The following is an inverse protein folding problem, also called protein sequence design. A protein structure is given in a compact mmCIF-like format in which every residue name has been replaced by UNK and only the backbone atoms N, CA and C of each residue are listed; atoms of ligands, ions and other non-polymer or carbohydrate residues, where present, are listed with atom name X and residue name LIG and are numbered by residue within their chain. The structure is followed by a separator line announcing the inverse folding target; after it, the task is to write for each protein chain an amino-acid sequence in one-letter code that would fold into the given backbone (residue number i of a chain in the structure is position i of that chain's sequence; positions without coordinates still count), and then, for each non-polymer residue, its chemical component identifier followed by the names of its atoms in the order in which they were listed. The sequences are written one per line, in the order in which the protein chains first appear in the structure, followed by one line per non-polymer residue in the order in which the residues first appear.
data_IF_875055976040
#
_entry.id   IF_875055976040
#
_cell.length_a   1.000
_cell.length_b   1.000
_cell.length_c   1.000
_cell.angle_alpha   90.00
_cell.angle_beta   90.00
_cell.angle_gamma   90.00
#
_symmetry.space_group_name_H-M   'P 1'
#
loop_
_entity.id
_entity.type
_entity.pdbx_description
1 polymer ?
#
# COMPACT_ATOMS: atom_id res chain seq x y z
N UNK A 1 -42.53 -1.88 -61.32
CA UNK A 1 -41.90 -0.41 -60.26
C UNK A 1 -41.18 -1.94 -58.72
N UNK A 2 -40.33 -1.24 -58.29
CA UNK A 2 -39.73 -2.08 -57.71
C UNK A 2 -40.47 -2.32 -56.05
N UNK A 3 -39.94 -3.24 -55.00
CA UNK A 3 -39.59 -2.71 -53.81
C UNK A 3 -39.50 -3.85 -53.55
N UNK A 4 -38.47 -5.52 -53.08
CA UNK A 4 -37.79 -5.38 -52.14
C UNK A 4 -38.16 -5.65 -50.80
N UNK A 5 -37.64 -7.08 -50.44
CA UNK A 5 -37.59 -7.56 -49.33
C UNK A 5 -36.67 -6.83 -47.93
N UNK A 6 -36.94 -6.88 -46.50
CA UNK A 6 -36.29 -6.28 -45.56
C UNK A 6 -36.03 -7.71 -44.77
N UNK A 7 -35.42 -8.69 -45.00
CA UNK A 7 -34.42 -9.62 -43.52
C UNK A 7 -34.24 -9.16 -42.69
N UNK A 8 -34.27 -9.09 -41.58
CA UNK A 8 -33.93 -8.40 -40.27
C UNK A 8 -33.05 -9.57 -39.98
N UNK A 9 -31.52 -9.50 -39.86
CA UNK A 9 -30.70 -10.42 -39.66
C UNK A 9 -30.05 -9.96 -38.28
N UNK A 10 -30.99 -10.09 -37.37
CA UNK A 10 -30.17 -10.06 -35.90
C UNK A 10 -28.60 -10.07 -35.12
N UNK A 11 -27.46 -9.75 -35.67
CA UNK A 11 -26.06 -10.21 -35.47
C UNK A 11 -26.50 -9.95 -33.46
N UNK A 12 -26.25 -11.26 -32.88
CA UNK A 12 -26.33 -11.36 -31.38
C UNK A 12 -24.35 -10.93 -31.60
N UNK A 13 -23.75 -9.60 -31.00
CA UNK A 13 -22.11 -9.51 -30.28
C UNK A 13 -22.08 -9.89 -28.84
N UNK A 14 -21.99 -10.89 -29.62
CA UNK A 14 -20.93 -11.66 -28.23
C UNK A 14 -19.64 -10.78 -27.46
N UNK A 15 -19.77 -9.71 -26.37
CA UNK A 15 -18.83 -9.22 -25.86
C UNK A 15 -18.09 -10.22 -25.52
N UNK A 16 -16.75 -10.76 -25.49
CA UNK A 16 -15.82 -11.39 -25.77
C UNK A 16 -14.71 -10.50 -24.78
N UNK A 17 -15.07 -10.31 -23.47
CA UNK A 17 -14.51 -9.48 -22.69
C UNK A 17 -13.53 -10.39 -21.64
N UNK A 18 -12.55 -10.55 -22.72
CA UNK A 18 -10.83 -11.22 -22.35
C UNK A 18 -10.17 -10.20 -21.86
N UNK A 19 -9.91 -10.09 -20.34
CA UNK A 19 -8.72 -9.21 -19.89
C UNK A 19 -8.04 -9.91 -18.89
N UNK A 20 -7.71 -11.56 -18.73
CA UNK A 20 -6.63 -11.61 -17.49
C UNK A 20 -5.46 -11.01 -18.16
N UNK A 21 -5.25 -10.15 -17.28
CA UNK A 21 -3.87 -8.90 -17.52
C UNK A 21 -3.16 -10.30 -17.08
N UNK A 22 -2.27 -10.49 -17.88
CA UNK A 22 -1.39 -11.59 -17.42
C UNK A 22 -0.20 -10.99 -16.26
N UNK A 23 0.17 -11.79 -15.06
CA UNK A 23 1.29 -10.81 -14.52
C UNK A 23 2.48 -9.89 -15.06
N UNK A 24 2.92 -10.22 -16.26
CA UNK A 24 3.68 -10.09 -16.84
C UNK A 24 3.45 -8.77 -17.46
N UNK A 25 2.12 -8.41 -17.77
CA UNK A 25 1.85 -7.43 -18.72
C UNK A 25 1.29 -6.05 -17.22
N UNK A 26 1.51 -6.24 -15.94
CA UNK A 26 1.49 -5.25 -15.14
C UNK A 26 2.52 -4.60 -15.56
N UNK A 27 2.80 -3.20 -15.74
CA UNK A 27 3.79 -2.32 -16.04
C UNK A 27 3.60 -1.18 -14.97
N UNK A 28 4.49 -0.80 -14.11
CA UNK A 28 4.39 0.65 -12.96
C UNK A 28 4.61 1.65 -13.92
N UNK A 29 3.49 2.49 -13.87
CA UNK A 29 4.00 4.52 -13.97
C UNK A 29 4.46 5.17 -13.24
N UNK A 30 5.23 4.95 -12.44
CA UNK A 30 5.42 5.45 -11.38
C UNK A 30 7.78 5.28 -11.67
N UNK A 31 8.11 6.14 -11.13
CA UNK A 31 9.75 6.50 -11.09
C UNK A 31 10.45 5.46 -10.26
N UNK A 32 9.88 5.53 -9.09
CA UNK A 32 10.71 4.33 -7.87
C UNK A 32 11.07 5.32 -6.86
N UNK A 33 11.22 6.64 -7.26
CA UNK A 33 11.93 7.88 -6.24
C UNK A 33 11.12 8.09 -4.71
N UNK A 34 11.17 8.43 -3.65
CA UNK A 34 11.04 8.65 -2.54
C UNK A 34 9.88 9.75 -2.57
N UNK A 35 8.33 9.75 -1.99
CA UNK A 35 7.59 10.28 -1.45
C UNK A 35 7.15 10.66 -0.10
N UNK A 36 7.86 12.26 -0.40
CA UNK A 36 7.61 13.11 1.49
C UNK A 36 6.35 13.56 1.55
N UNK A 37 5.45 14.23 0.80
CA UNK A 37 4.32 14.59 0.89
C UNK A 37 3.47 14.06 0.86
N UNK A 38 3.30 12.74 0.79
CA UNK A 38 1.82 11.92 1.35
C UNK A 38 1.40 11.66 2.75
N UNK A 39 0.90 12.23 3.54
CA UNK A 39 0.56 11.76 4.32
C UNK A 39 -0.93 10.33 4.64
N UNK A 40 -0.08 9.32 5.18
CA UNK A 40 -0.95 8.09 5.28
C UNK A 40 -2.60 8.60 5.67
N UNK A 41 -3.99 7.67 5.42
CA UNK A 41 -4.90 8.18 5.28
C UNK A 41 -5.43 6.98 6.14
N UNK A 42 -5.29 5.82 5.88
CA UNK A 42 -6.41 5.36 7.07
C UNK A 42 -6.12 4.97 8.27
N UNK A 43 -7.04 4.89 8.69
CA UNK A 43 -7.23 4.94 10.17
C UNK A 43 -7.15 3.27 10.38
N UNK A 44 -6.12 2.41 11.05
CA UNK A 44 -5.79 1.12 11.30
C UNK A 44 -7.45 0.28 11.96
N UNK A 45 -8.21 0.48 10.98
CA UNK A 45 -9.49 -1.10 11.68
C UNK A 45 -9.19 -1.84 12.39
N UNK A 46 -8.10 -2.38 12.63
CA UNK A 46 -7.53 -3.38 13.57
C UNK A 46 -6.27 -3.13 14.30
N UNK A 47 -5.63 -1.50 14.21
CA UNK A 47 -4.62 -1.01 15.01
C UNK A 47 -4.97 -0.51 15.79
N UNK A 48 -6.78 -0.10 16.00
CA UNK A 48 -7.32 1.04 17.16
C UNK A 48 -6.78 2.75 17.01
N UNK A 49 -5.84 2.63 15.62
CA UNK A 49 -5.35 4.02 15.60
C UNK A 49 -6.10 4.86 15.26
N UNK A 50 -6.41 5.97 15.62
CA UNK A 50 -7.82 6.73 15.12
C UNK A 50 -7.71 8.75 14.07
N UNK A 51 -5.95 8.19 13.92
CA UNK A 51 -5.32 9.45 13.04
C UNK A 51 -5.03 10.73 13.78
N UNK A 52 -5.25 10.67 15.31
CA UNK A 52 -4.65 11.75 16.71
C UNK A 52 -4.23 10.94 17.66
N UNK A 53 -3.04 11.88 17.58
CA UNK A 53 -1.85 11.56 18.54
C UNK A 53 -2.53 12.23 20.04
N UNK A 54 -3.01 12.08 20.84
CA UNK A 54 -3.34 12.51 22.54
C UNK A 54 -2.53 12.12 23.49
N UNK A 55 -2.11 10.77 23.33
CA UNK A 55 -1.50 9.74 23.92
C UNK A 55 -0.20 9.29 23.89
N UNK A 56 0.64 8.66 24.54
CA UNK A 56 1.75 7.90 24.52
C UNK A 56 1.51 6.29 23.83
N UNK A 57 -0.03 5.94 23.92
CA UNK A 57 -0.19 4.78 23.75
C UNK A 57 -0.93 5.07 22.20
N UNK A 58 -1.19 6.17 21.34
CA UNK A 58 -1.48 6.19 20.14
C UNK A 58 -0.51 6.41 19.66
N UNK A 59 1.02 6.38 19.93
CA UNK A 59 1.85 6.07 19.22
C UNK A 59 2.40 4.99 19.33
N UNK A 60 2.19 4.35 20.26
CA UNK A 60 2.23 2.01 19.83
C UNK A 60 1.53 2.22 19.34
N UNK A 61 0.28 2.64 18.97
CA UNK A 61 -0.41 1.81 17.72
C UNK A 61 -0.31 1.90 16.52
N UNK A 62 0.29 3.52 16.46
CA UNK A 62 1.26 4.20 15.15
C UNK A 62 2.06 3.08 14.64
N UNK A 63 3.10 2.60 15.81
CA UNK A 63 4.44 1.43 15.01
C UNK A 63 3.13 0.23 14.83
N UNK A 64 2.54 -0.23 15.49
CA UNK A 64 1.80 -1.77 15.00
C UNK A 64 1.32 -1.39 13.87
N UNK A 65 0.55 -0.11 14.16
CA UNK A 65 0.30 -0.18 11.78
C UNK A 65 1.04 0.48 11.39
N UNK A 66 2.33 1.19 11.25
CA UNK A 66 3.13 0.46 10.76
C UNK A 66 3.39 -1.19 10.06
N UNK A 67 3.53 -1.74 10.84
CA UNK A 67 3.68 -3.27 10.79
C UNK A 67 2.39 -4.14 10.34
N UNK A 68 1.39 -3.55 10.62
CA UNK A 68 0.14 -4.06 9.85
C UNK A 68 -0.39 -5.64 10.53
N UNK A 69 -0.99 -5.96 10.28
CA UNK A 69 -2.27 -6.80 10.38
C UNK A 69 -1.44 -8.76 9.94
N UNK A 70 -0.23 -9.24 10.37
CA UNK A 70 0.40 -10.58 10.09
C UNK A 70 -0.43 -11.22 9.51
N UNK A 71 -1.65 -11.73 10.76
CA UNK A 71 -2.44 -12.86 10.29
C UNK A 71 -3.24 -12.83 9.36
N UNK A 72 -3.77 -11.79 8.53
CA UNK A 72 -4.33 -11.67 7.20
C UNK A 72 -3.34 -11.74 6.15
N UNK A 73 -1.90 -12.21 6.28
CA UNK A 73 -0.98 -12.22 5.59
C UNK A 73 -0.77 -10.66 5.82
N UNK A 74 0.63 -10.06 5.80
CA UNK A 74 0.72 -8.60 5.31
C UNK A 74 0.80 -8.16 3.77
N UNK A 75 -0.22 -8.82 3.13
CA UNK A 75 -0.49 -8.60 1.90
C UNK A 75 -1.68 -8.12 1.46
N UNK A 76 -2.52 -8.56 2.58
CA UNK A 76 -3.72 -7.90 3.02
C UNK A 76 -4.22 -6.53 3.66
N UNK A 77 -3.08 -6.71 4.29
CA UNK A 77 -3.36 -5.43 5.83
C UNK A 77 -2.87 -3.76 5.27
N UNK A 78 -3.22 -3.72 4.12
CA UNK A 78 -2.49 -2.68 3.39
C UNK A 78 -3.83 -1.49 3.23
N UNK A 79 -4.92 -1.54 3.75
CA UNK A 79 -5.99 -0.27 3.96
C UNK A 79 -5.45 1.07 4.51
N UNK A 80 -4.24 1.36 5.64
CA UNK A 80 -3.66 1.91 6.54
C UNK A 80 -2.74 3.10 5.26
N UNK A 81 -1.67 2.31 4.27
CA UNK A 81 -1.00 2.84 3.68
C UNK A 81 -1.46 2.41 1.90
N UNK A 82 -2.37 2.19 1.83
CA UNK A 82 -3.07 1.98 0.55
C UNK A 82 -2.66 3.03 -0.76
N UNK A 83 -3.25 3.92 -0.66
CA UNK A 83 -2.63 5.29 -1.64
C UNK A 83 -1.38 5.53 -1.60
N UNK A 84 -0.96 5.31 -0.69
CA UNK A 84 1.04 5.65 -0.40
C UNK A 84 1.49 4.46 -1.02
N UNK A 85 0.61 2.90 -1.39
CA UNK A 85 1.66 1.85 -2.18
C UNK A 85 0.87 2.12 -3.69
N UNK A 86 0.13 2.48 -3.64
CA UNK A 86 -0.77 3.01 -5.28
C UNK A 86 0.49 3.99 -5.59
N UNK A 87 0.62 5.08 -4.75
CA UNK A 87 1.02 6.14 -5.66
C UNK A 87 2.59 6.00 -5.76
N UNK A 88 3.22 5.20 -5.13
CA UNK A 88 4.70 5.02 -5.03
C UNK A 88 4.85 3.64 -6.58
N UNK A 89 4.51 3.02 -6.26
CA UNK A 89 4.18 1.86 -7.41
C UNK A 89 3.41 2.39 -8.15
N UNK A 90 2.99 3.05 -8.55
CA UNK A 90 2.38 3.44 -9.55
C UNK A 90 1.30 2.46 -10.49
N UNK A 91 1.03 1.55 -9.70
CA UNK A 91 0.08 0.35 -10.11
C UNK A 91 -1.06 0.40 -9.20
N UNK A 92 -2.39 -0.44 -9.72
CA UNK A 92 -3.48 -0.30 -8.79
C UNK A 92 -3.56 -1.39 -7.67
N UNK A 93 -4.16 -1.09 -6.45
CA UNK A 93 -4.10 -1.76 -5.42
C UNK A 93 -4.37 -3.27 -5.59
N UNK A 94 -5.42 -3.98 -7.23
CA UNK A 94 -5.71 -4.99 -7.44
C UNK A 94 -4.55 -5.64 -8.18
N UNK A 95 -3.76 -5.11 -9.06
CA UNK A 95 -2.57 -5.20 -9.69
C UNK A 95 -1.66 -5.76 -8.51
N UNK A 96 -1.48 -4.84 -7.22
CA UNK A 96 -0.75 -5.34 -6.46
C UNK A 96 -1.03 -6.59 -5.71
N UNK A 97 -2.05 -6.91 -5.63
CA UNK A 97 -2.34 -7.88 -4.86
C UNK A 97 -1.80 -9.27 -5.84
N UNK A 98 -2.47 -8.74 -7.19
CA UNK A 98 -1.79 -10.19 -7.92
C UNK A 98 -0.46 -10.61 -8.08
N UNK A 99 0.17 -9.65 -7.92
CA UNK A 99 1.84 -9.81 -8.08
C UNK A 99 1.98 -10.57 -6.34
N UNK A 100 1.53 -9.68 -5.70
CA UNK A 100 1.18 -10.42 -4.11
C UNK A 100 1.05 -11.63 -3.61
N UNK A 101 -0.30 -12.26 -4.16
CA UNK A 101 -1.07 -13.30 -4.03
C UNK A 101 -0.77 -14.68 -4.64
N UNK A 102 -0.34 -14.34 -5.80
CA UNK A 102 -0.59 -14.87 -7.15
C UNK A 102 0.88 -15.65 -7.89
N UNK A 103 1.82 -14.84 -7.46
CA UNK A 103 3.24 -14.81 -7.61
C UNK A 103 4.23 -15.06 -6.14
N UNK A 104 3.32 -14.69 -5.28
CA UNK A 104 4.12 -14.73 -3.89
C UNK A 104 5.04 -14.24 -3.61
N UNK A 105 4.96 -12.54 -3.91
CA UNK A 105 6.05 -11.34 -4.36
C UNK A 105 5.44 -11.16 -2.50
N UNK A 106 6.37 -10.23 -2.20
CA UNK A 106 6.61 -9.27 -1.23
C UNK A 106 6.73 -7.61 -1.82
N UNK A 107 6.49 -7.09 -0.75
CA UNK A 107 6.99 -5.41 -1.40
C UNK A 107 7.71 -4.99 -2.01
N UNK A 108 8.80 -5.60 -1.38
CA UNK A 108 10.51 -6.03 -2.11
C UNK A 108 10.57 -6.06 -3.11
N UNK A 109 10.27 -7.55 -3.96
CA UNK A 109 10.38 -8.49 -4.98
C UNK A 109 9.24 -7.42 -6.09
N UNK A 110 7.91 -7.18 -5.42
CA UNK A 110 7.19 -6.17 -6.54
C UNK A 110 8.28 -4.46 -6.69
N UNK A 111 8.69 -4.03 -5.87
CA UNK A 111 9.39 -2.65 -6.24
C UNK A 111 10.81 -3.16 -7.29
N UNK A 112 11.47 -4.26 -6.67
CA UNK A 112 12.52 -5.16 -7.53
C UNK A 112 12.74 -5.31 -8.87
N UNK A 113 11.23 -6.07 -9.29
CA UNK A 113 10.05 -6.05 -10.51
C UNK A 113 9.91 -5.13 -11.36
N UNK A 114 10.21 -3.98 -11.01
CA UNK A 114 9.60 -2.40 -11.65
C UNK A 114 11.16 -2.02 -11.80
N UNK A 115 12.28 -2.30 -11.15
CA UNK A 115 13.24 -1.39 -11.02
C UNK A 115 13.71 -0.72 -10.21
N UNK A 116 12.83 -0.71 -9.04
CA UNK A 116 12.72 0.89 -7.36
C UNK A 116 13.72 -0.31 -6.21
N UNK A 117 14.23 0.98 -5.58
CA UNK A 117 14.83 0.44 -4.22
C UNK A 117 13.47 0.37 -3.43
N UNK A 118 13.64 -1.22 -2.73
CA UNK A 118 12.59 -1.26 -1.85
C UNK A 118 12.89 -0.39 -0.35
N UNK A 119 14.49 -0.13 -0.50
CA UNK A 119 14.27 1.34 0.69
C UNK A 119 13.80 2.55 0.32
N UNK A 120 13.49 3.19 -0.47
CA UNK A 120 12.85 4.35 -1.26
C UNK A 120 11.21 4.12 -0.72
N UNK A 121 10.74 2.69 -0.65
CA UNK A 121 9.56 2.44 -0.79
C UNK A 121 9.40 2.47 1.61
N UNK A 122 10.07 2.04 1.98
CA UNK A 122 10.25 2.07 3.55
C UNK A 122 10.57 3.66 3.94
N UNK A 123 11.17 4.40 2.81
CA UNK A 123 11.57 5.89 3.58
C UNK A 123 10.09 6.75 3.29
N UNK A 124 9.41 6.51 1.99
CA UNK A 124 7.95 6.82 1.86
C UNK A 124 7.07 6.69 2.45
N UNK A 125 6.92 5.10 3.13
CA UNK A 125 5.91 4.82 4.16
C UNK A 125 6.21 5.76 5.36
N UNK A 126 7.89 5.53 5.69
CA UNK A 126 7.91 5.90 7.02
C UNK A 126 7.55 7.60 6.77
N UNK A 127 7.81 8.27 5.70
CA UNK A 127 7.65 9.96 5.94
C UNK A 127 5.83 10.21 6.00
N UNK A 128 5.20 9.28 4.92
CA UNK A 128 3.68 8.99 5.46
C UNK A 128 3.25 8.78 6.80
N UNK A 129 3.71 8.47 8.00
CA UNK A 129 3.98 8.23 9.20
C UNK A 129 4.00 9.86 10.09
N UNK A 130 5.39 10.40 9.70
CA UNK A 130 6.03 11.11 10.77
C UNK A 130 5.16 12.10 10.64
N UNK A 131 3.95 12.86 10.03
CA UNK A 131 3.04 13.96 10.78
C UNK A 131 2.14 13.22 11.74
N UNK A 132 2.17 12.14 12.32
CA UNK A 132 1.51 11.51 13.73
C UNK A 132 2.57 12.10 14.67
N UNK A 133 3.89 11.99 14.13
CA UNK A 133 4.75 12.11 15.37
C UNK A 133 5.18 13.50 15.88
N UNK A 134 5.11 14.39 14.41
CA UNK A 134 5.13 15.58 14.79
C UNK A 134 3.83 16.19 15.47
N UNK A 135 2.69 15.46 15.10
CA UNK A 135 1.61 16.22 16.17
C UNK A 135 1.38 15.92 17.79
N UNK A 136 2.20 14.32 17.99
CA UNK A 136 2.64 14.24 19.50
C UNK A 136 3.59 15.18 19.98
N UNK A 137 4.46 15.87 19.37
CA UNK A 137 5.17 16.59 20.03
C UNK A 137 4.17 18.13 19.87
N UNK A 138 3.73 18.50 19.36
CA UNK A 138 2.94 19.43 19.37
C UNK A 138 1.93 19.62 20.35
N UNK A 139 1.04 18.38 20.53
CA UNK A 139 0.28 18.05 21.89
C UNK A 139 0.83 17.94 22.65
N UNK A 140 2.01 17.49 23.08
CA UNK A 140 3.07 17.47 24.16
C UNK A 140 3.33 15.81 25.04
N UNK A 141 2.77 15.02 23.87
CA UNK A 141 3.06 13.81 24.45
C UNK A 141 3.57 13.53 24.53
N UNK A 142 5.10 13.55 23.54
CA UNK A 142 6.22 13.63 23.71
C UNK A 142 7.02 14.97 23.57
N UNK A 143 8.59 14.66 24.17
CA UNK A 143 9.19 16.15 23.78
C UNK A 143 10.05 15.83 22.27
N UNK A 144 10.27 16.57 22.02
CA UNK A 144 10.95 16.92 20.52
C UNK A 144 12.31 15.77 20.07
N UNK A 145 13.33 15.73 21.37
CA UNK A 145 13.95 15.01 21.30
C UNK A 145 13.82 13.48 21.29
N UNK A 146 12.87 12.91 21.46
CA UNK A 146 11.90 11.58 21.14
C UNK A 146 11.65 11.57 19.96
N UNK A 147 11.12 12.85 19.02
CA UNK A 147 10.82 12.22 17.79
C UNK A 147 11.21 11.35 16.99
N UNK A 148 12.82 11.29 16.88
CA UNK A 148 13.26 10.80 16.18
C UNK A 148 13.55 9.35 16.49
N UNK A 149 13.29 8.88 17.86
CA UNK A 149 13.44 7.65 18.25
C UNK A 149 11.48 6.82 17.62
N UNK A 150 10.83 7.62 17.45
CA UNK A 150 9.51 7.18 17.39
C UNK A 150 9.43 6.94 16.36
N UNK A 151 10.09 7.90 14.89
CA UNK A 151 10.19 7.66 13.88
C UNK A 151 11.16 6.53 13.25
N UNK A 152 11.97 5.97 14.01
CA UNK A 152 12.91 4.79 13.27
C UNK A 152 12.29 3.73 14.08
N UNK A 153 11.35 3.55 15.16
CA UNK A 153 10.30 2.63 15.64
C UNK A 153 9.65 2.11 14.25
N UNK A 154 8.81 2.90 13.92
CA UNK A 154 8.13 3.01 12.76
C UNK A 154 8.64 2.34 10.99
N UNK A 155 9.80 3.13 11.38
CA UNK A 155 11.13 2.69 9.95
C UNK A 155 11.12 1.25 10.10
N UNK A 156 11.44 1.00 11.54
CA UNK A 156 12.03 -0.92 11.38
C UNK A 156 10.36 -1.67 11.02
N UNK A 157 9.63 -1.07 11.34
CA UNK A 157 8.12 -2.17 11.44
C UNK A 157 8.08 -1.83 9.64
N UNK A 158 8.20 -0.78 9.16
CA UNK A 158 7.97 -0.59 7.81
C UNK A 158 8.90 -1.58 6.95
N UNK A 159 10.56 -1.54 8.00
CA UNK A 159 11.26 -2.78 7.14
C UNK A 159 10.86 -3.97 7.04
N UNK A 160 10.45 -4.15 8.38
CA UNK A 160 9.85 -5.97 8.64
C UNK A 160 9.03 -6.42 7.68
N UNK A 161 7.71 -5.18 7.46
CA UNK A 161 6.66 -5.43 6.25
C UNK A 161 7.32 -5.43 4.72
N UNK A 162 8.28 -4.60 4.66
CA UNK A 162 8.48 -4.66 3.17
C UNK A 162 9.23 -5.93 3.10
N UNK A 163 9.96 -6.58 3.56
CA UNK A 163 10.54 -7.85 3.21
C UNK A 163 9.84 -8.92 3.79
N UNK A 164 8.66 -9.34 4.19
CA UNK A 164 7.98 -9.94 5.22
C UNK A 164 7.36 -11.05 3.87
N UNK A 165 8.04 -12.44 3.86
CA UNK A 165 8.02 -13.46 3.38
C UNK A 165 6.49 -14.35 3.08
N UNK A 166 5.67 -14.20 3.72
CA UNK A 166 4.54 -14.85 4.04
C UNK A 166 4.99 -15.93 5.24
N UNK A 167 6.02 -16.08 5.94
CA UNK A 167 6.54 -16.89 7.06
C UNK A 167 5.91 -16.25 8.07
N UNK A 168 5.01 -16.46 8.99
CA UNK A 168 5.45 -15.86 11.02
C UNK A 168 5.93 -17.25 10.87
N UNK A 169 7.13 -16.44 11.94
CA UNK A 169 7.70 -17.18 12.77
C UNK A 169 7.07 -17.52 14.01
N UNK A 170 6.42 -19.54 14.24
CA UNK A 170 5.39 -19.38 15.10
C UNK A 170 5.88 -19.29 16.65
#
# INVERSE_FOLDING_TARGET
MRTLKTFLLSALLAASSTACTSERDIVSKATGDRILDMKARGPGTRSGFDRIVDSKADLERLVAAAWGDGRLGLHRGHAEIQEVLEAYLGITHREMHRLMEDEGMNLAAVCEKFGFDPVNLIDTLTASFAPFVEEGVDNGVIPMDEAQIWIERIRAEFRNRVHWDGVSDG
#
